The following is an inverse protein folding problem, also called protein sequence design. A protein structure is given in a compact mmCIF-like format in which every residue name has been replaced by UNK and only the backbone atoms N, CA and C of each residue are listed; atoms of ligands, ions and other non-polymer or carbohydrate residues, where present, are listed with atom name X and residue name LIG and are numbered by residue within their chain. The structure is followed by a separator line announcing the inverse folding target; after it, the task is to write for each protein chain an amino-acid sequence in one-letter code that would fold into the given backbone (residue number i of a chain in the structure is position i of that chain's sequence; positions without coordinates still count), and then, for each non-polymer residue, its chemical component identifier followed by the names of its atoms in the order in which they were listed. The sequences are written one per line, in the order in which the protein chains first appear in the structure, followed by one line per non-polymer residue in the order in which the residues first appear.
data_IF_110515592835
#
_entry.id   IF_110515592835
#
_cell.length_a   1.000
_cell.length_b   1.000
_cell.length_c   1.000
_cell.angle_alpha   90.00
_cell.angle_beta   90.00
_cell.angle_gamma   90.00
#
_symmetry.space_group_name_H-M   'P 1'
#
loop_
_entity.id
_entity.type
_entity.pdbx_description
1 polymer ?
#
# COMPACT_ATOMS: atom_id res chain seq x y z
N UNK A 1 -7.28 -6.43 -4.46
CA UNK A 1 -7.34 -5.66 -3.59
C UNK A 1 -7.95 -6.39 -1.89
N UNK A 2 -7.66 -6.37 -1.08
CA UNK A 2 -7.65 -6.22 0.38
C UNK A 2 -8.72 -6.17 0.49
N UNK A 3 -10.14 -6.98 1.63
CA UNK A 3 -10.83 -6.37 1.68
C UNK A 3 -11.31 -7.20 3.09
N UNK A 4 -12.17 -6.92 4.00
CA UNK A 4 -12.56 -7.51 5.58
C UNK A 4 -13.84 -8.19 4.93
N UNK A 5 -14.06 -9.69 4.85
CA UNK A 5 -14.98 -10.22 4.53
C UNK A 5 -16.21 -10.87 5.34
N UNK A 6 -15.07 -10.62 6.84
CA UNK A 6 -16.00 -11.14 8.01
C UNK A 6 -16.91 -10.11 8.69
N UNK A 7 -16.77 -9.15 8.41
CA UNK A 7 -17.80 -7.77 8.68
C UNK A 7 -17.93 -7.14 7.67
N UNK A 8 -18.17 -7.36 6.25
CA UNK A 8 -18.83 -6.57 4.89
C UNK A 8 -18.81 -7.73 4.42
N UNK A 9 -20.06 -6.80 3.17
CA UNK A 9 -19.84 -7.70 2.32
C UNK A 9 -19.31 -7.49 0.88
N UNK A 10 -18.88 -8.37 -0.24
CA UNK A 10 -18.20 -7.89 -1.02
C UNK A 10 -18.98 -6.88 -1.88
N UNK A 11 -17.56 -5.52 -1.91
CA UNK A 11 -18.32 -4.46 -2.32
C UNK A 11 -18.93 -3.12 -1.76
N UNK A 12 -18.77 -3.63 -0.52
CA UNK A 12 -18.92 -2.30 0.18
C UNK A 12 -17.97 -1.56 0.29
N UNK A 13 -17.31 -1.54 0.32
CA UNK A 13 -15.70 -0.31 0.41
C UNK A 13 -15.31 0.20 -1.77
N UNK A 14 -16.30 -0.54 -2.47
CA UNK A 14 -15.62 -0.82 -3.44
C UNK A 14 -16.37 0.47 -4.46
N UNK A 15 -15.72 1.24 -5.14
CA UNK A 15 -15.98 2.68 -5.57
C UNK A 15 -15.48 2.22 -7.23
N UNK A 16 -16.45 2.59 -8.05
CA UNK A 16 -15.99 2.97 -9.78
C UNK A 16 -14.93 3.39 -9.71
N UNK A 17 -14.20 3.56 -10.71
CA UNK A 17 -13.15 4.51 -11.50
C UNK A 17 -13.95 5.34 -11.93
N UNK A 18 -15.17 5.91 -12.10
CA UNK A 18 -15.63 7.00 -12.70
C UNK A 18 -15.89 8.01 -11.42
N UNK A 19 -16.04 7.13 -10.18
CA UNK A 19 -16.63 7.91 -9.28
C UNK A 19 -15.52 8.23 -8.68
N UNK A 20 -14.16 7.47 -8.46
CA UNK A 20 -12.95 7.98 -7.88
C UNK A 20 -12.79 9.55 -9.22
N UNK A 21 -12.43 8.91 -9.76
CA UNK A 21 -12.14 10.15 -10.93
C UNK A 21 -12.92 11.55 -10.86
N UNK A 22 -14.17 11.45 -10.55
CA UNK A 22 -14.98 12.76 -10.46
C UNK A 22 -14.64 13.16 -9.20
N UNK A 23 -14.40 12.48 -8.11
CA UNK A 23 -13.82 13.08 -6.73
C UNK A 23 -12.78 13.85 -7.11
N UNK A 24 -12.02 13.37 -7.30
CA UNK A 24 -10.18 13.56 -7.16
C UNK A 24 -10.10 15.09 -8.56
N UNK A 25 -11.31 15.16 -9.16
CA UNK A 25 -11.39 15.78 -10.59
C UNK A 25 -10.79 17.29 -10.83
N UNK A 26 -10.73 17.62 -9.20
CA UNK A 26 -9.47 19.10 -8.94
C UNK A 26 -7.80 18.84 -9.40
N UNK A 27 -7.61 17.95 -9.02
CA UNK A 27 -6.09 17.06 -8.85
C UNK A 27 -6.08 16.84 -10.46
N UNK A 28 -5.20 17.66 -11.26
CA UNK A 28 -4.91 17.36 -12.57
C UNK A 28 -3.46 16.47 -12.87
N UNK A 29 -2.70 15.87 -11.56
CA UNK A 29 -1.79 15.01 -12.04
C UNK A 29 -2.07 13.65 -10.84
N UNK A 30 -3.03 12.93 -11.24
CA UNK A 30 -3.23 11.65 -10.84
C UNK A 30 -3.13 10.68 -12.11
N UNK A 31 -2.47 9.55 -11.84
CA UNK A 31 -2.80 8.38 -12.51
C UNK A 31 -3.07 7.42 -11.80
N UNK A 32 -4.28 6.66 -12.99
CA UNK A 32 -5.25 5.89 -11.92
C UNK A 32 -4.72 3.88 -12.53
N UNK A 33 -4.22 3.49 -11.85
CA UNK A 33 -4.33 1.83 -12.25
C UNK A 33 -4.76 0.94 -11.35
N UNK A 34 -6.02 0.82 -12.26
CA UNK A 34 -7.02 -0.28 -11.25
C UNK A 34 -6.72 -1.36 -11.70
N UNK A 35 -7.26 -2.30 -11.00
CA UNK A 35 -7.04 -3.85 -10.62
C UNK A 35 -6.65 -4.59 -9.73
N UNK A 36 -6.26 -5.25 -9.42
CA UNK A 36 -5.57 -6.53 -9.20
C UNK A 36 -3.80 -5.93 -8.53
N UNK A 37 -3.53 -6.47 -7.09
CA UNK A 37 -2.28 -6.45 -6.75
C UNK A 37 -1.81 -7.55 -6.58
N UNK A 38 0.09 -8.02 -7.38
CA UNK A 38 0.81 -6.85 -8.13
C UNK A 38 0.45 -6.36 -9.89
N UNK A 39 -0.69 -6.89 -10.15
CA UNK A 39 -0.86 -7.29 -11.60
C UNK A 39 -0.88 -5.40 -12.29
N UNK A 40 -2.05 -4.84 -11.64
CA UNK A 40 -2.06 -3.64 -11.72
C UNK A 40 -0.70 -2.83 -11.59
N UNK A 41 0.63 -2.62 -10.49
CA UNK A 41 1.26 -1.59 -10.64
C UNK A 41 1.92 -1.29 -11.91
N UNK A 42 2.55 -0.48 -12.08
CA UNK A 42 2.90 0.19 -13.19
C UNK A 42 4.46 -0.49 -13.76
N UNK A 43 4.50 -1.38 -14.82
CA UNK A 43 5.59 -2.54 -14.91
C UNK A 43 6.74 -1.93 -15.24
N UNK A 44 7.52 -0.88 -15.86
CA UNK A 44 8.25 -0.59 -16.75
C UNK A 44 8.88 1.44 -16.82
N UNK A 45 7.98 1.94 -15.55
CA UNK A 45 8.30 3.13 -16.04
C UNK A 45 9.27 4.15 -14.93
N UNK A 46 10.49 3.28 -14.10
CA UNK A 46 11.26 3.67 -13.72
C UNK A 46 10.91 4.60 -12.76
N UNK A 47 9.88 4.40 -12.18
CA UNK A 47 9.13 5.69 -11.23
C UNK A 47 10.44 5.16 -9.86
N UNK A 48 10.18 6.42 -9.47
CA UNK A 48 10.55 6.60 -7.62
C UNK A 48 10.04 7.41 -6.70
N UNK A 49 9.43 6.97 -5.66
CA UNK A 49 8.67 7.15 -4.70
C UNK A 49 9.03 7.75 -3.63
N UNK A 50 8.47 9.11 -3.28
CA UNK A 50 8.94 10.05 -2.14
C UNK A 50 7.86 9.60 -1.00
N UNK A 51 7.12 8.69 -1.04
CA UNK A 51 5.70 8.47 -0.27
C UNK A 51 4.66 7.46 -0.77
N UNK A 52 4.50 6.73 -0.23
CA UNK A 52 3.74 5.48 -0.15
C UNK A 52 2.05 4.70 1.08
N UNK A 53 1.20 4.73 0.46
CA UNK A 53 0.30 5.09 1.43
C UNK A 53 -0.18 3.45 1.46
N UNK A 54 -0.23 1.88 2.10
CA UNK A 54 -0.39 1.18 1.68
C UNK A 54 -1.85 0.70 2.19
N UNK A 55 -2.91 0.34 1.87
CA UNK A 55 -3.96 0.31 2.40
C UNK A 55 -5.22 -0.95 1.70
N UNK A 56 -4.49 -2.02 1.80
CA UNK A 56 -5.27 -3.40 1.39
C UNK A 56 -5.50 -4.32 2.33
N UNK A 57 -5.49 -4.18 3.35
CA UNK A 57 -5.83 -4.83 4.55
C UNK A 57 -5.70 -6.04 4.67
N UNK A 58 -4.92 -6.95 4.11
CA UNK A 58 -4.82 -8.28 3.45
C UNK A 58 -3.45 -8.98 4.03
N UNK A 59 -2.74 -9.75 3.74
CA UNK A 59 -1.42 -9.81 3.79
C UNK A 59 -0.89 -9.86 1.91
N UNK A 60 -1.45 -11.14 1.22
CA UNK A 60 -0.77 -10.63 0.17
C UNK A 60 -0.58 -9.79 -0.82
N UNK A 61 -1.68 -8.41 -0.81
CA UNK A 61 -1.74 -7.22 -1.22
C UNK A 61 -0.44 -6.37 -0.64
N UNK A 62 -0.04 -6.62 0.87
CA UNK A 62 0.07 -5.67 1.71
C UNK A 62 1.91 -6.06 1.60
N UNK A 63 2.22 -7.40 1.12
CA UNK A 63 3.31 -8.07 1.35
C UNK A 63 3.58 -7.53 0.31
N UNK A 64 3.03 -7.87 -1.07
CA UNK A 64 3.54 -7.69 -2.85
C UNK A 64 3.89 -5.92 -3.03
N UNK A 65 3.01 -5.19 -1.98
CA UNK A 65 2.88 -3.68 -2.32
C UNK A 65 4.44 -3.15 -1.55
N UNK A 66 4.57 -3.68 -0.50
CA UNK A 66 6.16 -3.74 0.18
C UNK A 66 7.30 -4.36 -0.71
N UNK A 67 6.99 -5.26 -1.66
CA UNK A 67 8.05 -5.95 -2.46
C UNK A 67 8.11 -5.24 -3.26
N UNK A 68 7.26 -4.60 -4.09
CA UNK A 68 7.15 -3.73 -5.64
C UNK A 68 7.88 -1.97 -4.92
N UNK A 69 7.07 -1.52 -3.99
CA UNK A 69 7.47 -0.20 -3.60
C UNK A 69 9.26 0.26 -2.77
N UNK A 70 9.00 -0.30 -2.09
CA UNK A 70 10.60 -0.42 -1.20
C UNK A 70 11.56 -0.16 -1.92
N UNK A 71 11.79 -0.93 -3.06
CA UNK A 71 13.40 -0.42 -3.88
C UNK A 71 12.78 0.64 -4.74
N UNK A 72 11.69 1.41 -4.93
CA UNK A 72 11.11 2.31 -5.69
C UNK A 72 11.44 3.16 -5.05
N UNK A 73 11.51 3.19 -3.49
CA UNK A 73 11.72 4.25 -3.17
C UNK A 73 12.72 5.30 -2.72
N UNK A 74 12.41 7.01 -3.41
CA UNK A 74 14.18 7.52 -3.10
C UNK A 74 14.53 7.58 -1.19
N UNK A 75 16.08 7.95 -1.59
CA UNK A 75 16.16 7.77 -0.07
C UNK A 75 15.96 8.88 0.98
N UNK A 76 15.19 8.42 1.91
CA UNK A 76 14.18 9.19 2.80
C UNK A 76 12.61 9.35 2.33
N UNK A 77 12.49 8.40 1.71
CA UNK A 77 11.26 8.15 1.13
C UNK A 77 10.72 7.05 2.24
N UNK A 78 9.22 6.68 2.16
CA UNK A 78 8.43 6.03 3.37
C UNK A 78 7.64 5.67 2.74
N UNK A 79 6.82 4.44 3.16
CA UNK A 79 5.77 3.44 3.12
C UNK A 79 5.11 3.39 4.54
N UNK A 80 3.80 3.73 4.27
CA UNK A 80 3.26 3.50 5.10
C UNK A 80 1.83 3.02 5.33
N UNK A 81 1.86 1.57 6.15
CA UNK A 81 0.91 0.55 6.06
C UNK A 81 -0.30 1.14 6.87
N UNK A 82 -1.66 0.94 6.64
CA UNK A 82 -2.78 1.32 7.25
C UNK A 82 -2.98 0.44 8.10
N UNK A 83 -2.99 -1.07 8.23
CA UNK A 83 -3.60 -1.86 9.19
C UNK A 83 -2.89 -2.87 9.77
N UNK A 84 -2.00 -1.83 10.62
CA UNK A 84 -1.55 -2.90 11.19
C UNK A 84 -1.62 -3.95 11.93
N UNK A 85 -2.95 -2.94 12.66
CA UNK A 85 -3.95 -3.75 13.81
C UNK A 85 -4.56 -5.11 13.52
N UNK A 86 -4.08 -5.22 11.87
CA UNK A 86 -5.06 -6.37 11.30
C UNK A 86 -3.80 -7.79 11.05
N UNK A 87 -4.07 -9.43 11.62
CA UNK A 87 -3.25 -9.97 11.68
C UNK A 87 -2.57 -10.42 10.30
N UNK A 88 -2.89 -10.18 9.18
CA UNK A 88 -2.67 -10.34 7.77
C UNK A 88 -1.36 -9.24 7.23
N UNK A 89 -1.77 -8.20 7.52
CA UNK A 89 -1.15 -7.03 6.94
C UNK A 89 -0.26 -7.31 8.22
N UNK A 90 -0.09 -7.04 9.47
CA UNK A 90 0.76 -7.23 10.54
C UNK A 90 1.77 -7.90 10.09
N UNK A 91 1.43 -9.62 9.55
CA UNK A 91 2.45 -10.25 9.49
C UNK A 91 2.90 -10.25 8.31
N UNK A 92 2.75 -9.54 6.63
CA UNK A 92 3.05 -9.52 5.83
C UNK A 92 3.83 -8.09 6.41
N UNK A 93 4.08 -7.18 6.59
CA UNK A 93 4.70 -5.92 7.01
C UNK A 93 6.37 -6.80 8.13
N UNK A 94 5.73 -7.59 8.91
CA UNK A 94 6.91 -8.15 9.77
C UNK A 94 7.79 -9.17 9.49
N UNK A 95 7.46 -10.05 8.23
CA UNK A 95 8.02 -10.78 7.30
C UNK A 95 8.69 -9.84 5.97
N UNK A 96 8.23 -9.15 5.59
CA UNK A 96 9.10 -8.42 4.71
C UNK A 96 10.21 -7.57 5.47
N UNK A 97 9.65 -6.93 6.32
CA UNK A 97 11.20 -5.93 6.35
C UNK A 97 12.09 -6.84 7.20
N UNK A 98 11.54 -8.36 7.81
CA UNK A 98 12.55 -9.25 8.39
C UNK A 98 13.38 -10.03 7.02
N UNK A 99 12.91 -10.04 6.04
CA UNK A 99 13.59 -10.51 4.91
C UNK A 99 14.60 -9.34 4.30
N UNK A 100 13.77 -8.05 4.24
CA UNK A 100 14.65 -6.89 3.55
C UNK A 100 15.87 -6.66 4.60
N UNK A 101 15.60 -6.60 6.19
CA UNK A 101 16.79 -6.37 6.76
C UNK A 101 16.73 -4.63 6.69
N UNK A 102 15.04 -4.08 6.54
CA UNK A 102 15.09 -2.79 7.41
C UNK A 102 14.07 -2.85 8.44
N UNK A 103 14.35 -2.03 9.17
CA UNK A 103 12.90 -2.07 10.18
C UNK A 103 12.00 -1.49 10.10
N UNK A 104 11.19 -0.99 10.87
CA UNK A 104 9.87 -0.56 10.47
C UNK A 104 9.00 0.20 12.01
N UNK A 105 8.43 1.26 12.32
CA UNK A 105 7.88 1.71 13.33
C UNK A 105 6.66 1.80 13.69
N UNK A 106 5.89 1.76 14.40
CA UNK A 106 4.52 1.99 15.00
C UNK A 106 4.04 3.12 15.03
N UNK A 107 3.06 3.70 14.43
CA UNK A 107 2.41 4.83 15.36
C UNK A 107 1.62 4.46 16.68
N UNK A 108 0.76 5.20 17.44
CA UNK A 108 0.06 4.85 18.36
C UNK A 108 -1.29 4.29 18.35
N UNK A 109 -1.86 4.35 16.89
CA UNK A 109 -3.20 4.08 16.50
C UNK A 109 -2.88 2.73 15.33
N UNK A 110 -2.90 2.33 14.66
CA UNK A 110 -3.12 1.43 13.60
C UNK A 110 -2.03 1.56 12.71
N UNK A 111 -0.89 2.00 12.31
CA UNK A 111 -0.45 2.18 11.50
C UNK A 111 0.94 1.92 11.80
N UNK A 112 1.94 1.33 10.29
CA UNK A 112 3.53 1.18 10.48
C UNK A 112 3.90 2.08 9.38
N UNK A 113 4.99 2.26 9.77
CA UNK A 113 5.78 2.92 8.59
C UNK A 113 7.28 2.54 8.18
N UNK A 114 7.60 2.65 7.25
CA UNK A 114 9.00 2.10 6.91
C UNK A 114 10.12 3.09 6.18
N UNK A 115 10.75 3.63 6.44
CA UNK A 115 11.45 4.48 5.97
C UNK A 115 12.89 4.33 5.28
N UNK A 116 13.04 3.92 3.66
CA UNK A 116 14.37 3.73 3.10
C UNK A 116 15.33 4.44 3.36
N UNK A 117 16.34 4.06 4.61
CA UNK A 117 17.72 4.98 4.12
C UNK A 117 18.43 4.60 3.30
N UNK A 118 19.25 5.63 3.27
CA UNK A 118 20.69 5.33 2.06
C UNK A 118 21.32 4.49 1.76
#
# INVERSE_FOLDING_TARGET
MGRLRHMTRAGNFAASLDKVKAALSAFPRIEYFPGWIPAAFPQEDGARYRFVHVDVDVYQPTRDSIEYFYPRLVPGGMIVCDDYNWPGARQAIEEVCARVGVEFATTPYTQAYIVRRA
#
